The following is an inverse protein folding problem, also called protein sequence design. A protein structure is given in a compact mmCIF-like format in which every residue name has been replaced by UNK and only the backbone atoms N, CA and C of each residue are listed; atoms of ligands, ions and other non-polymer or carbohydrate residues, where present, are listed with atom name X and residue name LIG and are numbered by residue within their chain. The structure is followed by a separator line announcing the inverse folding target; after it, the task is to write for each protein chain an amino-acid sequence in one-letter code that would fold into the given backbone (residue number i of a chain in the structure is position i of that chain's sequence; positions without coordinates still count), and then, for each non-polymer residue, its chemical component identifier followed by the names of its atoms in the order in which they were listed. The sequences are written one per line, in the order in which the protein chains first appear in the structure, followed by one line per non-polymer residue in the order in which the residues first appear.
data_IF_946812332940
#
_entry.id   IF_946812332940
#
_cell.length_a   1.000
_cell.length_b   1.000
_cell.length_c   1.000
_cell.angle_alpha   90.00
_cell.angle_beta   90.00
_cell.angle_gamma   90.00
#
_symmetry.space_group_name_H-M   'P 1'
#
loop_
_entity.id
_entity.type
_entity.pdbx_description
1 polymer ?
#
# COMPACT_ATOMS: atom_id res chain seq x y z
N UNK A 1 -19.55 -5.46 5.49
CA UNK A 1 -18.37 -6.10 4.89
C UNK A 1 -17.71 -5.47 3.92
N UNK A 2 -18.88 -5.64 2.32
CA UNK A 2 -18.48 -5.17 1.07
C UNK A 2 -17.89 -3.95 1.10
N UNK A 3 -18.41 -3.34 1.98
CA UNK A 3 -18.09 -1.40 1.95
C UNK A 3 -16.89 -1.82 2.48
N UNK A 4 -16.24 -2.13 3.24
CA UNK A 4 -15.35 -1.76 3.63
C UNK A 4 -13.88 -2.21 3.37
N UNK A 5 -14.53 -3.10 1.75
CA UNK A 5 -13.35 -3.91 1.49
C UNK A 5 -13.07 -3.29 0.30
N UNK A 6 -14.35 -2.61 -0.03
CA UNK A 6 -14.49 -1.65 -1.52
C UNK A 6 -13.70 -0.06 -0.72
N UNK A 7 -13.27 0.49 0.32
CA UNK A 7 -12.98 1.89 0.93
C UNK A 7 -11.40 1.12 1.13
N UNK A 8 -10.97 -0.27 1.07
CA UNK A 8 -9.44 -0.75 1.46
C UNK A 8 -9.05 -0.51 0.01
N UNK A 9 -9.82 -0.71 -1.05
CA UNK A 9 -9.66 -0.62 -2.47
C UNK A 9 -8.89 0.64 -3.05
N UNK A 10 -10.25 1.42 -2.46
CA UNK A 10 -10.10 2.70 -2.86
C UNK A 10 -8.31 3.50 -2.07
N UNK A 11 -8.07 3.69 -0.99
CA UNK A 11 -6.79 3.64 -0.32
C UNK A 11 -6.09 3.67 -1.12
N UNK A 12 -5.96 1.83 -1.55
CA UNK A 12 -4.82 1.28 -1.79
C UNK A 12 -4.69 1.87 -3.82
N UNK A 13 -5.62 2.22 -4.02
CA UNK A 13 -5.30 3.27 -5.17
C UNK A 13 -4.65 4.86 -4.74
N UNK A 14 -5.27 5.40 -4.32
CA UNK A 14 -4.82 6.67 -3.72
C UNK A 14 -3.22 6.53 -3.39
N UNK A 15 -2.76 5.56 -2.59
CA UNK A 15 -1.48 5.30 -2.51
C UNK A 15 -0.48 4.92 -3.60
N UNK A 16 -1.09 4.24 -4.98
CA UNK A 16 -0.28 3.90 -5.98
C UNK A 16 -0.39 5.42 -6.59
N UNK A 17 -1.92 6.33 -6.52
CA UNK A 17 -1.40 7.83 -7.72
C UNK A 17 -0.49 8.73 -6.85
N UNK A 18 -0.39 8.47 -5.59
CA UNK A 18 0.15 9.48 -4.39
C UNK A 18 2.15 8.96 -4.98
N UNK A 19 2.49 7.35 -4.78
CA UNK A 19 3.97 6.95 -4.88
C UNK A 19 4.46 7.19 -6.42
N UNK A 20 3.39 7.47 -7.59
CA UNK A 20 4.11 7.76 -8.90
C UNK A 20 4.82 8.89 -9.03
N UNK A 21 4.14 10.21 -8.37
CA UNK A 21 5.13 11.47 -8.37
C UNK A 21 6.21 11.34 -7.26
N UNK A 22 6.59 11.03 -6.63
CA UNK A 22 7.73 10.46 -5.90
C UNK A 22 8.43 9.72 -6.83
N UNK A 23 8.19 8.72 -7.32
CA UNK A 23 9.16 7.94 -8.33
C UNK A 23 9.61 8.75 -9.48
N UNK A 24 8.92 9.61 -10.25
CA UNK A 24 9.23 10.65 -10.99
C UNK A 24 9.67 11.72 -10.70
N UNK A 25 9.82 12.23 -9.18
CA UNK A 25 11.28 13.47 -8.75
C UNK A 25 12.37 13.13 -8.42
N UNK A 26 11.87 11.68 -7.73
CA UNK A 26 13.69 10.58 -7.36
C UNK A 26 14.14 10.50 -8.94
N UNK A 27 13.38 9.73 -9.75
CA UNK A 27 14.16 9.94 -11.05
C UNK A 27 14.81 11.05 -11.78
N UNK A 28 13.97 12.19 -11.51
CA UNK A 28 14.73 13.40 -12.27
C UNK A 28 16.03 14.24 -11.20
N UNK A 29 16.26 14.33 -9.95
CA UNK A 29 17.17 14.70 -8.85
C UNK A 29 17.76 13.69 -7.85
N UNK A 30 17.45 12.17 -8.13
CA UNK A 30 17.75 11.48 -6.80
C UNK A 30 19.32 10.38 -7.47
N UNK A 31 19.59 9.95 -6.19
CA UNK A 31 20.53 8.92 -6.55
C UNK A 31 19.84 7.72 -7.37
N UNK A 32 20.93 7.05 -8.10
CA UNK A 32 20.83 5.30 -8.34
C UNK A 32 19.62 4.80 -7.59
N UNK A 33 20.20 4.68 -6.11
CA UNK A 33 19.49 3.64 -5.56
C UNK A 33 18.05 4.04 -4.34
N UNK A 34 18.12 4.94 -4.92
CA UNK A 34 16.64 6.47 -3.73
C UNK A 34 15.71 5.92 -5.35
N UNK A 35 16.15 5.70 -6.69
CA UNK A 35 15.49 5.64 -7.40
C UNK A 35 14.78 4.11 -7.62
N UNK A 36 15.50 3.53 -7.39
CA UNK A 36 15.22 1.47 -7.14
C UNK A 36 14.21 1.15 -6.49
N UNK A 37 14.73 1.47 -4.95
CA UNK A 37 14.26 2.41 -4.09
C UNK A 37 12.72 2.46 -4.48
N UNK A 38 12.21 3.70 -4.66
CA UNK A 38 10.79 4.24 -5.04
C UNK A 38 10.15 3.42 -5.95
N UNK A 39 10.58 2.55 -6.72
CA UNK A 39 10.17 2.23 -7.76
C UNK A 39 9.66 0.99 -7.44
N UNK A 40 10.84 -0.10 -6.34
CA UNK A 40 10.31 -0.98 -5.63
C UNK A 40 8.76 -0.75 -5.04
N UNK A 41 8.86 0.26 -3.94
CA UNK A 41 7.33 0.75 -3.75
C UNK A 41 5.85 0.63 -4.19
N UNK A 42 6.53 1.80 -5.56
CA UNK A 42 5.71 1.96 -6.40
C UNK A 42 5.13 0.50 -7.24
N UNK A 43 5.99 0.03 -7.43
CA UNK A 43 5.24 -1.89 -7.82
C UNK A 43 4.68 -2.94 -6.81
N UNK A 44 4.94 -2.61 -5.61
CA UNK A 44 4.09 -3.10 -4.30
C UNK A 44 3.15 -2.55 -3.99
N UNK A 45 2.76 -1.48 -4.38
CA UNK A 45 1.78 -0.64 -3.90
C UNK A 45 0.53 -0.68 -5.10
N UNK A 46 0.96 -1.02 -6.50
CA UNK A 46 0.15 -1.64 -7.84
C UNK A 46 -0.20 -2.64 -7.61
N UNK A 47 0.66 -4.05 -7.08
CA UNK A 47 -0.28 -5.15 -6.48
C UNK A 47 -1.04 -5.25 -5.87
N UNK A 48 -1.09 -4.81 -4.83
CA UNK A 48 -1.81 -4.48 -3.49
C UNK A 48 -2.67 -4.29 -3.78
N UNK A 49 -3.04 -3.04 -4.88
CA UNK A 49 -4.31 -2.22 -5.01
C UNK A 49 -5.21 -3.28 -6.15
N UNK A 50 -4.10 -3.78 -6.85
CA UNK A 50 -4.84 -4.99 -7.80
C UNK A 50 -5.49 -6.27 -6.84
N UNK A 51 -4.49 -7.30 -5.87
CA UNK A 51 -5.00 -8.37 -5.24
C UNK A 51 -6.72 -7.69 -4.31
N UNK A 52 -6.67 -6.46 -3.65
CA UNK A 52 -7.42 -5.95 -3.08
C UNK A 52 -8.88 -5.67 -3.80
N UNK A 53 -8.84 -5.17 -4.86
CA UNK A 53 -10.10 -5.53 -5.75
C UNK A 53 -10.01 -6.90 -6.43
N UNK A 54 -8.91 -7.71 -6.48
CA UNK A 54 -9.76 -9.00 -6.84
C UNK A 54 -10.24 -10.00 -5.93
N UNK A 55 -9.85 -9.76 -4.61
CA UNK A 55 -10.70 -10.48 -3.26
C UNK A 55 -12.07 -9.33 -3.16
N UNK A 56 -12.03 -7.96 -3.49
CA UNK A 56 -13.29 -7.30 -3.58
C UNK A 56 -14.70 -7.95 -4.37
N UNK A 57 -13.76 -8.50 -5.96
CA UNK A 57 -14.97 -8.88 -6.72
C UNK A 57 -14.89 -10.57 -6.61
N UNK A 58 -14.17 -11.33 -5.62
CA UNK A 58 -14.80 -12.72 -5.25
C UNK A 58 -15.06 -12.43 -3.95
N UNK A 59 -15.37 -11.50 -3.20
CA UNK A 59 -16.47 -11.18 -2.02
C UNK A 59 -17.78 -11.35 -2.60
N UNK A 60 -18.02 -9.96 -3.43
CA UNK A 60 -19.38 -10.05 -4.29
C UNK A 60 -20.03 -11.32 -4.53
N UNK A 61 -18.98 -12.38 -4.61
CA UNK A 61 -19.26 -13.04 -5.98
C UNK A 61 -19.13 -14.64 -5.02
N UNK A 62 -18.87 -14.98 -3.97
CA UNK A 62 -18.46 -16.56 -2.81
C UNK A 62 -18.92 -16.12 -1.48
N UNK A 63 -19.10 -17.70 -1.32
CA UNK A 63 -19.02 -17.63 0.71
C UNK A 63 -17.75 -18.63 0.66
N UNK A 64 -16.88 -17.45 1.25
CA UNK A 64 -15.60 -18.17 2.27
C UNK A 64 -14.15 -18.20 1.80
N UNK A 65 -13.42 -17.73 0.38
CA UNK A 65 -12.78 -18.42 0.11
C UNK A 65 -11.89 -17.31 0.10
N UNK A 66 -12.28 -15.87 0.61
CA UNK A 66 -11.49 -14.19 0.83
C UNK A 66 -10.59 -14.24 1.78
N UNK A 67 -10.88 -15.01 2.92
CA UNK A 67 -9.81 -14.76 3.70
C UNK A 67 -8.51 -15.63 3.87
N UNK A 68 -7.92 -16.18 3.11
CA UNK A 68 -6.60 -16.55 2.58
C UNK A 68 -6.20 -15.68 2.03
N UNK A 69 -7.19 -15.38 0.80
CA UNK A 69 -6.41 -14.21 -0.12
C UNK A 69 -6.13 -12.81 0.74
N UNK A 70 -6.95 -12.34 1.60
CA UNK A 70 -6.29 -11.24 3.16
C UNK A 70 -5.09 -11.48 3.62
N UNK A 71 -4.88 -12.87 3.74
CA UNK A 71 -3.62 -12.97 4.24
C UNK A 71 -2.17 -12.76 3.49
N UNK A 72 -1.99 -12.88 2.36
CA UNK A 72 -1.33 -12.90 1.36
C UNK A 72 -1.23 -10.51 1.28
N UNK A 73 -2.65 -10.37 1.11
CA UNK A 73 -2.51 -8.65 1.34
C UNK A 73 -2.29 -7.93 2.24
N UNK A 74 -2.34 -8.34 3.26
CA UNK A 74 -1.77 -8.09 5.09
C UNK A 74 -0.07 -8.04 5.06
N UNK A 75 0.65 -8.91 4.35
CA UNK A 75 1.93 -9.40 4.03
C UNK A 75 2.61 -8.58 3.54
N UNK A 76 1.52 -8.06 2.05
CA UNK A 76 1.79 -7.15 1.36
C UNK A 76 2.15 -5.62 1.62
N UNK A 77 1.16 -5.14 3.04
CA UNK A 77 1.22 -4.00 3.25
C UNK A 77 2.31 -3.89 4.34
N UNK A 78 2.50 -4.97 5.26
CA UNK A 78 3.49 -4.79 5.98
C UNK A 78 5.25 -5.03 5.40
N UNK A 79 5.17 -5.50 4.08
CA UNK A 79 6.61 -5.24 3.59
C UNK A 79 6.44 -3.64 3.02
N UNK A 80 5.41 -3.12 2.22
CA UNK A 80 5.30 -1.66 1.93
C UNK A 80 5.86 -0.83 2.78
N UNK A 81 5.16 -0.97 4.48
CA UNK A 81 5.47 0.09 5.19
C UNK A 81 6.72 -0.17 5.60
N UNK A 82 7.19 -1.20 6.10
CA UNK A 82 8.41 -1.44 6.07
C UNK A 82 9.65 -0.54 5.18
N UNK A 83 8.89 -0.86 3.82
CA UNK A 83 10.00 -0.19 2.64
C UNK A 83 9.98 1.27 2.77
N UNK A 84 8.90 1.94 2.95
CA UNK A 84 8.70 3.31 2.89
C UNK A 84 9.10 4.03 4.00
N UNK A 85 9.34 3.39 5.54
CA UNK A 85 10.50 3.90 6.43
C UNK A 85 11.15 3.79 6.41
N UNK A 86 12.06 3.21 5.63
CA UNK A 86 13.76 2.93 5.26
C UNK A 86 13.73 3.80 4.32
N UNK A 87 12.83 3.72 3.58
CA UNK A 87 12.88 5.46 2.40
C UNK A 87 13.24 6.81 3.08
N UNK A 88 12.23 6.96 3.95
CA UNK A 88 11.86 8.49 5.05
C UNK A 88 13.03 8.45 5.32
N UNK A 89 13.72 7.21 6.45
CA UNK A 89 15.16 7.76 6.77
C UNK A 89 16.19 8.07 6.23
N UNK A 90 16.50 7.64 4.85
CA UNK A 90 17.45 7.39 4.25
C UNK A 90 17.28 8.75 3.05
N UNK A 91 15.89 9.85 2.43
CA UNK A 91 15.79 10.55 1.84
C UNK A 91 15.10 11.44 3.11
N UNK A 92 16.22 12.57 2.88
CA UNK A 92 16.26 13.83 3.86
C UNK A 92 15.65 15.13 3.42
N UNK A 93 14.76 15.24 2.07
CA UNK A 93 14.55 15.81 1.59
C UNK A 93 12.99 16.04 1.97
N UNK A 94 12.86 17.41 1.97
CA UNK A 94 11.29 17.93 2.67
C UNK A 94 10.49 17.22 2.27
N UNK A 95 10.39 17.30 0.54
CA UNK A 95 9.60 17.00 -0.81
C UNK A 95 9.33 15.60 -0.84
N UNK A 96 10.03 14.67 -0.40
CA UNK A 96 10.06 13.08 -0.83
C UNK A 96 9.90 12.64 0.50
N UNK A 97 10.18 12.90 1.48
CA UNK A 97 9.56 12.19 2.84
C UNK A 97 8.25 13.25 3.21
N UNK A 98 7.44 14.15 2.94
CA UNK A 98 6.46 14.37 3.00
C UNK A 98 5.29 13.18 2.03
N UNK A 99 5.92 13.21 1.10
CA UNK A 99 4.46 12.28 0.02
C UNK A 99 5.10 10.86 0.51
N UNK A 100 6.15 10.26 1.40
CA UNK A 100 6.31 8.78 1.75
C UNK A 100 5.43 9.01 2.99
N UNK A 101 5.63 10.07 4.05
CA UNK A 101 4.71 9.99 5.29
C UNK A 101 3.29 9.95 4.68
N UNK A 102 2.69 10.55 3.71
CA UNK A 102 1.32 10.12 3.24
C UNK A 102 1.25 8.98 3.06
N UNK A 103 1.81 8.25 1.70
CA UNK A 103 1.63 6.84 1.82
C UNK A 103 1.76 5.57 2.81
N UNK A 104 2.75 6.09 3.79
CA UNK A 104 2.93 5.46 4.75
C UNK A 104 1.56 5.46 5.87
N UNK A 105 0.36 6.55 5.82
CA UNK A 105 -0.34 6.66 6.84
C UNK A 105 -1.79 6.10 5.67
N UNK A 106 -1.75 5.84 4.38
CA UNK A 106 -3.04 5.43 3.85
C UNK A 106 -2.08 3.81 3.96
N UNK A 107 -1.18 2.93 4.43
CA UNK A 107 -0.88 1.58 4.25
C UNK A 107 -1.30 1.13 5.30
N UNK A 108 -0.83 2.19 6.46
CA UNK A 108 -1.62 1.60 7.82
C UNK A 108 -3.11 1.78 7.75
N UNK A 109 -3.73 2.54 7.31
CA UNK A 109 -5.45 2.78 7.07
C UNK A 109 -5.88 1.48 6.56
N UNK A 110 -5.42 1.39 5.45
CA UNK A 110 -5.87 -0.43 4.67
C UNK A 110 -5.54 -1.23 5.61
N UNK A 111 -4.53 -1.79 6.15
CA UNK A 111 -4.01 -2.27 6.96
C UNK A 111 -5.44 -2.31 8.25
N UNK A 112 -5.81 -1.81 8.45
CA UNK A 112 -6.04 -1.64 9.84
C UNK A 112 -8.05 -2.07 9.32
N UNK A 113 -8.05 -1.87 8.15
CA UNK A 113 -9.58 -2.24 7.19
C UNK A 113 -9.47 -3.53 6.82
N UNK A 114 -8.54 -4.11 6.79
CA UNK A 114 -8.18 -5.36 6.10
C UNK A 114 -8.00 -6.33 7.68
N UNK A 115 -7.57 -5.79 8.85
CA UNK A 115 -7.83 -6.63 10.02
C UNK A 115 -8.89 -6.34 10.39
N UNK A 116 -9.85 -5.02 10.31
CA UNK A 116 -11.62 -4.93 10.57
C UNK A 116 -12.28 -6.19 9.59
N UNK A 117 -11.91 -6.35 8.62
CA UNK A 117 -12.56 -7.09 7.86
C UNK A 117 -12.68 -8.42 8.08
N UNK A 118 -11.31 -9.30 9.11
CA UNK A 118 -10.90 -10.70 9.56
C UNK A 118 -11.62 -10.65 10.86
N UNK A 119 -11.49 -9.24 11.14
CA UNK A 119 -12.30 -9.39 13.08
C UNK A 119 -11.83 -9.54 13.88
N UNK A 120 -10.06 -9.51 13.67
CA UNK A 120 -9.00 -9.22 14.63
C UNK A 120 -8.35 -7.91 14.27
N UNK A 121 -7.80 -6.98 15.49
CA UNK A 121 -7.17 -6.16 15.85
C UNK A 121 -5.70 -6.08 14.87
N UNK A 122 -5.50 -5.10 14.47
CA UNK A 122 -4.14 -4.09 13.46
C UNK A 122 -3.17 -3.82 14.93
N UNK A 123 -1.92 -4.66 14.80
CA UNK A 123 -1.26 -4.31 15.35
C UNK A 123 0.00 -3.82 14.26
#
# INVERSE_FOLDING_TARGET
MLRKLEEAVEIAEEIEASIFPVVTATHNEAEPDTHLMCRGVHRQACNLAQRLRDINEEYVMSDNQAFDKLEGVASEIENLRTYVSLLIDTDKTLTGTQLLSVALVAIFEIGKQVAQVRGVEYS
#
